data_IF_054346501646
#
_entry.id   IF_054346501646
#
_cell.length_a   1.000
_cell.length_b   1.000
_cell.length_c   1.000
_cell.angle_alpha   90.00
_cell.angle_beta   90.00
_cell.angle_gamma   90.00
#
_symmetry.space_group_name_H-M   'P 1'
#
loop_
_entity.id
_entity.type
_entity.pdbx_description
1 polymer ?
#
# COMPACT_ATOMS: atom_id res chain seq x y z
N UNK A 1 -0.63 -31.73 26.94
CA UNK A 1 0.58 -31.00 26.63
C UNK A 1 1.07 -29.77 26.83
N UNK A 2 2.41 -29.86 27.09
CA UNK A 2 3.35 -29.16 27.35
C UNK A 2 3.68 -28.01 26.10
N UNK A 3 2.78 -26.81 26.10
CA UNK A 3 3.47 -26.11 24.64
C UNK A 3 4.74 -25.70 25.16
N UNK A 4 5.34 -25.87 24.25
CA UNK A 4 7.33 -25.18 24.62
C UNK A 4 7.55 -24.28 23.88
N UNK A 5 6.64 -23.67 22.66
CA UNK A 5 7.15 -22.57 21.67
C UNK A 5 5.47 -22.30 21.01
N UNK A 6 5.53 -20.93 21.29
CA UNK A 6 4.42 -20.12 20.10
C UNK A 6 5.04 -19.21 19.26
N UNK A 7 4.80 -19.02 17.99
CA UNK A 7 5.07 -18.45 17.12
C UNK A 7 4.09 -16.96 17.15
N UNK A 8 4.69 -15.62 17.35
CA UNK A 8 3.57 -14.84 17.01
C UNK A 8 3.81 -13.89 15.44
N UNK A 9 2.85 -13.70 14.91
CA UNK A 9 2.88 -13.37 13.83
C UNK A 9 2.47 -11.82 13.82
N UNK A 10 3.24 -10.97 13.90
CA UNK A 10 2.65 -9.30 14.65
C UNK A 10 3.36 -8.59 13.27
N UNK A 11 2.52 -7.54 12.88
CA UNK A 11 2.51 -6.60 11.85
C UNK A 11 2.93 -5.45 11.94
N UNK A 12 3.42 -5.22 13.86
CA UNK A 12 4.68 -4.49 13.80
C UNK A 12 5.85 -4.37 13.95
N UNK A 13 6.46 -4.17 13.48
CA UNK A 13 8.30 -4.23 13.61
C UNK A 13 8.61 -3.62 14.66
N UNK A 14 8.60 -3.96 16.51
CA UNK A 14 9.89 -3.59 17.10
C UNK A 14 9.56 -4.01 18.64
N UNK A 15 10.22 -5.16 19.25
CA UNK A 15 10.48 -5.32 20.16
C UNK A 15 11.36 -4.35 20.94
N UNK A 16 11.27 -2.70 20.26
CA UNK A 16 11.95 -2.08 21.16
C UNK A 16 10.39 -0.78 21.13
N UNK A 17 9.17 -1.05 20.76
CA UNK A 17 8.02 -0.25 21.55
C UNK A 17 7.51 -1.33 22.93
N UNK A 18 7.52 -0.33 23.84
CA UNK A 18 6.45 -0.30 25.05
C UNK A 18 5.60 -1.72 24.92
N UNK A 19 4.66 -1.50 23.75
CA UNK A 19 3.95 -2.67 23.65
C UNK A 19 4.39 -3.97 23.24
N UNK A 20 5.01 -3.89 22.45
CA UNK A 20 5.80 -5.28 22.23
C UNK A 20 6.07 -6.48 23.36
N UNK A 21 6.82 -6.05 24.43
CA UNK A 21 7.14 -6.34 25.71
C UNK A 21 5.84 -6.67 26.61
N UNK A 22 4.56 -6.00 26.36
CA UNK A 22 3.83 -6.27 27.39
C UNK A 22 2.57 -7.11 26.81
N UNK A 23 2.69 -7.38 25.29
CA UNK A 23 2.35 -8.90 24.68
C UNK A 23 3.08 -9.87 25.14
N UNK A 24 4.05 -10.05 25.25
CA UNK A 24 4.68 -11.29 25.53
C UNK A 24 4.62 -11.65 26.86
N UNK A 25 4.66 -10.90 27.70
CA UNK A 25 3.88 -10.82 29.03
C UNK A 25 2.49 -11.53 29.35
N UNK A 26 2.20 -10.94 28.92
CA UNK A 26 0.00 -10.91 28.68
C UNK A 26 -0.09 -12.71 28.10
N UNK A 27 1.38 -13.23 27.05
CA UNK A 27 0.59 -14.55 26.85
C UNK A 27 1.50 -15.31 27.35
N UNK A 28 2.68 -14.94 28.37
CA UNK A 28 3.36 -16.24 29.44
C UNK A 28 2.29 -15.90 30.24
N UNK A 29 1.75 -14.46 31.03
CA UNK A 29 1.15 -15.21 32.17
C UNK A 29 -0.55 -15.88 31.65
N UNK A 30 -1.14 -15.60 30.28
CA UNK A 30 -2.19 -16.65 30.05
C UNK A 30 -1.79 -17.84 29.86
N UNK A 31 -0.51 -18.33 29.57
CA UNK A 31 -0.19 -19.89 29.60
C UNK A 31 0.41 -20.03 31.16
N UNK A 32 0.48 -19.61 31.60
CA UNK A 32 0.84 -19.89 33.80
C UNK A 32 2.13 -20.10 33.04
N UNK A 33 3.01 -19.96 32.59
CA UNK A 33 4.02 -20.48 32.34
C UNK A 33 5.01 -19.65 31.23
N UNK A 34 5.93 -19.02 32.47
CA UNK A 34 7.53 -18.06 32.41
C UNK A 34 8.05 -18.86 31.12
N UNK A 35 8.47 -20.29 31.13
CA UNK A 35 9.70 -21.10 30.23
C UNK A 35 9.61 -21.10 28.70
N UNK A 36 7.98 -20.56 28.57
CA UNK A 36 7.73 -20.72 27.03
C UNK A 36 8.25 -19.81 25.72
N UNK A 37 9.19 -20.13 25.03
CA UNK A 37 10.13 -19.54 24.32
C UNK A 37 9.11 -18.67 23.40
N UNK A 38 9.10 -17.64 23.16
CA UNK A 38 8.06 -16.82 22.03
C UNK A 38 9.03 -16.15 21.34
N UNK A 39 8.80 -16.66 19.81
CA UNK A 39 9.79 -15.77 18.21
C UNK A 39 8.49 -14.92 18.03
N UNK A 40 8.98 -13.83 17.52
CA UNK A 40 8.31 -12.79 16.66
C UNK A 40 9.33 -12.68 15.25
N UNK A 41 8.71 -12.79 14.02
CA UNK A 41 8.91 -12.85 12.43
C UNK A 41 8.12 -11.30 12.26
N UNK A 42 9.31 -10.46 11.58
CA UNK A 42 8.55 -9.65 11.22
C UNK A 42 8.66 -9.32 9.95
N UNK A 43 9.15 -10.20 9.20
CA UNK A 43 8.70 -10.18 7.33
C UNK A 43 8.21 -11.83 7.51
N UNK A 44 6.52 -11.69 6.37
CA UNK A 44 6.53 -13.20 5.72
C UNK A 44 7.15 -13.14 4.34
N UNK A 45 7.87 -13.05 3.80
CA UNK A 45 8.48 -13.60 2.87
C UNK A 45 7.50 -14.70 2.22
N UNK A 46 6.91 -13.85 1.02
CA UNK A 46 6.17 -15.45 0.26
C UNK A 46 7.33 -16.48 -0.56
N UNK A 47 7.47 -16.68 0.24
CA UNK A 47 8.45 -18.12 -0.85
C UNK A 47 8.60 -19.51 0.29
N UNK A 48 7.51 -19.83 0.31
CA UNK A 48 7.83 -21.21 0.23
C UNK A 48 7.03 -21.68 -0.98
N UNK A 49 7.52 -22.48 -1.96
CA UNK A 49 8.02 -23.59 -2.73
C UNK A 49 8.53 -24.82 -2.43
N UNK A 50 7.80 -25.68 -2.48
CA UNK A 50 8.32 -27.24 -2.21
C UNK A 50 9.96 -27.27 -2.41
N UNK A 51 10.55 -27.75 -1.63
CA UNK A 51 12.12 -28.40 -2.02
C UNK A 51 11.89 -29.18 -3.00
N UNK A 52 12.20 -29.78 -4.12
CA UNK A 52 12.65 -30.27 -4.77
C UNK A 52 13.88 -30.54 -4.83
N UNK A 53 14.80 -31.53 -4.46
CA UNK A 53 16.44 -31.76 -4.25
C UNK A 53 16.73 -31.96 -5.47
N UNK A 54 17.14 -31.29 -6.43
CA UNK A 54 18.87 -31.58 -7.16
C UNK A 54 19.73 -30.52 -7.15
N UNK A 55 20.95 -31.27 -7.26
CA UNK A 55 22.64 -30.83 -6.93
C UNK A 55 23.17 -29.70 -7.26
N UNK A 56 23.90 -29.10 -6.88
CA UNK A 56 25.42 -28.40 -6.76
C UNK A 56 26.02 -29.32 -7.67
N UNK A 57 26.38 -28.85 -9.02
CA UNK A 57 28.12 -28.84 -9.11
C UNK A 57 28.42 -27.75 -9.93
N UNK A 58 29.72 -27.23 -9.71
CA UNK A 58 30.60 -26.07 -9.84
C UNK A 58 31.06 -26.50 -11.07
N UNK A 59 31.49 -25.43 -11.89
CA UNK A 59 32.76 -24.88 -12.76
C UNK A 59 32.99 -23.87 -13.47
N UNK A 60 33.66 -22.39 -13.19
CA UNK A 60 34.07 -21.68 -14.26
C UNK A 60 34.87 -22.05 -15.68
N UNK A 61 34.15 -21.76 -16.51
CA UNK A 61 35.91 -21.18 -17.30
C UNK A 61 35.23 -19.80 -18.30
N UNK A 62 36.48 -19.23 -18.64
CA UNK A 62 36.33 -17.77 -19.16
C UNK A 62 35.77 -18.12 -20.45
N UNK A 63 35.63 -17.11 -21.72
CA UNK A 63 35.86 -16.24 -22.81
C UNK A 63 35.22 -15.03 -23.09
N UNK A 64 35.46 -13.98 -23.02
CA UNK A 64 35.47 -12.36 -23.88
C UNK A 64 35.42 -13.06 -25.24
N UNK A 65 34.58 -11.77 -25.50
CA UNK A 65 33.20 -11.13 -25.99
C UNK A 65 32.56 -11.30 -27.21
N UNK A 66 31.44 -12.06 -27.63
CA UNK A 66 30.62 -11.46 -28.91
C UNK A 66 29.79 -10.63 -28.94
N UNK A 67 29.91 -9.56 -29.70
CA UNK A 67 28.60 -8.84 -30.13
C UNK A 67 27.60 -8.96 -30.69
N UNK A 68 26.45 -9.19 -29.62
CA UNK A 68 24.80 -9.30 -30.04
C UNK A 68 23.74 -8.33 -29.89
N UNK A 69 23.51 -7.98 -30.77
CA UNK A 69 22.46 -7.12 -30.76
C UNK A 69 21.54 -7.54 -29.22
N UNK A 70 20.58 -7.04 -29.04
CA UNK A 70 19.79 -7.75 -27.38
C UNK A 70 18.57 -8.26 -28.46
N UNK A 71 18.74 -9.49 -28.29
CA UNK A 71 17.48 -10.20 -28.61
C UNK A 71 16.50 -9.70 -27.32
N UNK A 72 15.65 -9.72 -27.19
CA UNK A 72 14.20 -9.90 -26.53
C UNK A 72 13.98 -10.87 -25.89
N UNK A 73 14.47 -11.06 -24.75
CA UNK A 73 14.09 -12.56 -23.84
C UNK A 73 12.90 -12.40 -23.86
N UNK A 74 12.18 -13.51 -24.35
CA UNK A 74 10.58 -13.64 -23.89
C UNK A 74 10.48 -13.55 -22.72
N UNK A 75 9.88 -12.39 -22.46
CA UNK A 75 8.84 -12.28 -20.71
C UNK A 75 8.19 -12.89 -20.76
N UNK A 76 8.27 -13.86 -19.97
CA UNK A 76 6.91 -14.79 -19.15
C UNK A 76 6.56 -13.99 -18.53
N UNK A 77 6.06 -12.70 -18.84
CA UNK A 77 5.14 -12.11 -17.55
C UNK A 77 4.09 -12.16 -17.36
N UNK A 78 3.85 -12.58 -15.98
CA UNK A 78 2.30 -12.63 -15.58
C UNK A 78 1.22 -11.86 -16.27
N UNK A 79 1.80 -11.31 -16.57
CA UNK A 79 0.32 -10.32 -17.71
C UNK A 79 0.62 -9.73 -18.26
N UNK A 80 -0.49 -9.26 -19.24
CA UNK A 80 -0.23 -8.77 -20.73
C UNK A 80 0.02 -7.51 -20.91
N UNK A 81 -0.87 -6.62 -20.33
CA UNK A 81 -0.56 -5.10 -20.11
C UNK A 81 -0.44 -4.39 -18.56
N UNK A 82 -0.16 -2.90 -18.57
CA UNK A 82 -0.03 -2.53 -17.66
C UNK A 82 -0.54 -1.36 -18.11
N UNK A 83 -1.50 -0.86 -16.87
CA UNK A 83 -1.66 0.93 -16.65
C UNK A 83 -1.07 1.56 -15.39
N UNK A 84 -0.65 2.53 -15.92
CA UNK A 84 -0.37 3.09 -14.96
C UNK A 84 -0.79 4.50 -14.72
N UNK A 85 -1.31 5.05 -13.85
CA UNK A 85 -2.46 6.04 -12.96
C UNK A 85 -1.72 6.83 -12.15
N UNK A 86 -0.72 8.12 -12.68
CA UNK A 86 -0.68 9.12 -11.75
C UNK A 86 -1.62 10.12 -11.59
N UNK A 87 -2.00 10.40 -10.60
CA UNK A 87 -3.18 11.32 -9.66
C UNK A 87 -2.60 12.18 -9.18
N UNK A 88 -1.53 11.95 -8.48
CA UNK A 88 -0.73 13.50 -8.09
C UNK A 88 0.37 14.15 -9.46
N UNK A 89 0.48 15.41 -9.26
CA UNK A 89 0.84 16.25 -10.33
C UNK A 89 2.39 16.68 -9.70
N UNK A 90 2.74 16.36 -8.08
CA UNK A 90 3.93 16.98 -7.44
C UNK A 90 5.57 15.68 -7.65
N UNK A 91 6.19 16.85 -8.17
CA UNK A 91 7.65 16.19 -7.77
C UNK A 91 8.12 15.01 -7.50
N UNK A 92 7.71 14.19 -6.28
CA UNK A 92 7.80 12.80 -6.21
C UNK A 92 6.53 12.12 -6.70
N UNK A 93 5.53 12.59 -7.15
CA UNK A 93 4.65 11.43 -7.88
C UNK A 93 5.16 11.54 -9.77
N UNK A 94 5.70 12.16 -9.91
CA UNK A 94 6.60 12.43 -11.64
C UNK A 94 7.52 11.89 -11.33
N UNK A 95 8.25 11.70 -10.39
CA UNK A 95 9.31 11.11 -9.87
C UNK A 95 9.39 9.52 -9.91
N UNK A 96 8.58 9.33 -9.27
CA UNK A 96 8.02 7.92 -8.98
C UNK A 96 7.38 7.20 -9.99
N UNK A 97 6.84 7.85 -11.00
CA UNK A 97 6.06 7.36 -11.72
C UNK A 97 6.76 6.98 -13.15
N UNK A 98 7.86 7.72 -13.16
CA UNK A 98 9.12 7.71 -14.07
C UNK A 98 9.60 6.68 -14.23
N UNK A 99 10.03 6.24 -12.53
CA UNK A 99 10.69 4.94 -12.03
C UNK A 99 10.44 4.19 -12.60
N UNK A 100 9.10 3.88 -11.58
CA UNK A 100 7.89 2.50 -12.48
C UNK A 100 7.79 2.63 -13.91
N UNK A 101 8.01 3.62 -14.66
CA UNK A 101 7.05 3.23 -16.22
C UNK A 101 8.50 2.64 -16.79
N UNK A 102 9.84 3.30 -16.47
CA UNK A 102 11.12 2.64 -16.73
C UNK A 102 11.27 1.06 -16.44
N UNK A 103 11.02 1.02 -15.61
CA UNK A 103 11.24 -0.40 -14.86
C UNK A 103 10.36 -1.18 -15.60
N UNK A 104 8.74 -1.31 -15.86
CA UNK A 104 8.11 -1.91 -16.84
C UNK A 104 8.65 -1.77 -18.29
N UNK A 105 9.25 -0.61 -19.10
CA UNK A 105 9.62 -0.62 -20.46
C UNK A 105 10.81 -1.53 -20.34
N UNK A 106 11.95 -1.90 -19.20
CA UNK A 106 12.69 -2.57 -19.71
C UNK A 106 12.52 -4.32 -19.77
N UNK A 107 11.41 -4.12 -18.79
CA UNK A 107 10.69 -5.93 -18.78
C UNK A 107 9.69 -6.35 -19.45
N UNK A 108 8.96 -5.81 -19.88
CA UNK A 108 7.94 -5.71 -20.97
C UNK A 108 7.89 -5.00 -22.27
N UNK A 109 6.95 -5.01 -22.89
CA UNK A 109 6.92 -4.57 -24.02
C UNK A 109 6.30 -3.16 -24.28
N UNK A 110 6.93 -1.95 -24.45
CA UNK A 110 6.60 -0.54 -23.78
C UNK A 110 5.14 0.00 -24.70
N UNK A 111 4.79 -1.13 -26.02
CA UNK A 111 3.23 -0.48 -26.62
C UNK A 111 2.10 -0.88 -25.72
N UNK A 112 2.67 -2.36 -24.75
CA UNK A 112 1.70 -2.65 -23.46
C UNK A 112 1.78 -2.02 -22.40
N UNK A 113 2.40 -1.26 -22.30
CA UNK A 113 2.41 -0.16 -20.89
C UNK A 113 1.94 1.61 -21.52
N UNK A 114 0.82 1.18 -20.43
CA UNK A 114 -0.46 2.45 -20.82
C UNK A 114 0.36 3.79 -19.49
N UNK A 115 0.37 4.78 -19.60
CA UNK A 115 0.56 5.99 -18.64
C UNK A 115 -0.07 7.13 -18.68
N UNK A 116 -1.31 6.88 -17.58
CA UNK A 116 -2.14 8.54 -17.30
C UNK A 116 -2.32 9.01 -16.79
N UNK A 117 -2.10 10.48 -16.80
CA UNK A 117 -1.85 11.18 -15.62
C UNK A 117 -3.52 12.03 -15.44
N UNK A 118 -3.98 12.26 -14.44
CA UNK A 118 -4.91 13.14 -14.29
C UNK A 118 -4.89 14.59 -14.44
N UNK A 119 -5.56 15.87 -14.91
CA UNK A 119 -4.42 16.46 -14.59
C UNK A 119 -5.38 17.46 -14.10
N UNK A 120 -5.19 18.87 -13.76
CA UNK A 120 -5.76 19.92 -12.85
C UNK A 120 -7.55 20.00 -12.76
N UNK A 121 -7.93 19.90 -13.76
CA UNK A 121 -9.24 19.54 -14.33
C UNK A 121 -9.68 18.21 -13.98
N UNK A 122 -9.28 17.34 -13.93
CA UNK A 122 -9.45 16.07 -13.35
C UNK A 122 -9.65 15.26 -15.17
N UNK A 123 -8.89 15.84 -16.27
CA UNK A 123 -9.43 15.01 -17.38
C UNK A 123 -8.08 14.51 -17.57
N UNK A 124 -7.54 13.21 -18.26
CA UNK A 124 -6.82 12.26 -18.66
C UNK A 124 -5.75 12.66 -19.54
N UNK A 125 -4.48 12.15 -19.24
CA UNK A 125 -3.95 12.98 -20.07
C UNK A 125 -2.62 11.74 -20.70
N UNK A 126 -3.04 10.69 -21.35
CA UNK A 126 -2.34 9.88 -21.78
C UNK A 126 -0.81 9.81 -22.32
N UNK A 127 -0.11 10.04 -21.42
CA UNK A 127 1.77 10.46 -21.04
C UNK A 127 2.32 9.29 -22.67
N UNK A 128 1.84 7.73 -22.19
CA UNK A 128 2.46 6.27 -22.90
C UNK A 128 1.18 6.06 -23.43
N UNK A 129 1.44 5.73 -24.77
CA UNK A 129 0.33 4.55 -25.37
C UNK A 129 -1.20 5.25 -24.79
N UNK A 130 -2.41 4.07 -25.10
CA UNK A 130 -3.93 4.27 -24.93
C UNK A 130 -4.23 3.09 -24.47
N UNK A 131 -5.69 3.26 -24.09
CA UNK A 131 -6.63 1.92 -24.01
C UNK A 131 -6.79 1.17 -24.51
N UNK A 132 -6.56 1.40 -25.84
CA UNK A 132 -6.34 0.03 -26.64
C UNK A 132 -5.34 -0.77 -26.85
N UNK A 133 -4.30 -0.28 -26.21
CA UNK A 133 -3.37 -0.97 -26.14
C UNK A 133 -3.41 -1.92 -24.84
N UNK A 134 -4.15 -1.70 -23.94
CA UNK A 134 -4.68 -2.69 -22.90
C UNK A 134 -5.43 -4.06 -23.03
N UNK A 135 -4.40 -5.32 -23.06
CA UNK A 135 -5.25 -6.26 -23.69
C UNK A 135 -4.62 -7.36 -22.32
N UNK A 136 -5.78 -8.53 -22.00
CA UNK A 136 -4.94 -10.00 -21.90
C UNK A 136 -5.19 -9.65 -19.63
N UNK A 137 -4.62 -10.30 -19.67
CA UNK A 137 -4.15 -10.23 -17.60
C UNK A 137 -3.62 -8.83 -17.74
N UNK A 138 -4.59 -7.52 -16.82
CA UNK A 138 -4.14 -6.20 -16.97
C UNK A 138 -3.38 -5.67 -15.04
N UNK A 139 -1.96 -5.91 -15.12
CA UNK A 139 -1.62 -5.34 -13.73
C UNK A 139 -1.92 -3.49 -13.76
N UNK A 140 -2.73 -3.18 -13.13
CA UNK A 140 -2.96 -1.75 -12.93
C UNK A 140 -2.21 -0.93 -11.45
N UNK A 141 -1.54 0.32 -11.56
CA UNK A 141 -0.96 0.85 -10.48
C UNK A 141 -1.36 2.31 -10.29
N UNK A 142 -2.09 2.86 -9.31
CA UNK A 142 -2.71 4.18 -8.99
C UNK A 142 -1.15 4.94 -7.81
N UNK A 143 -1.09 6.16 -8.45
CA UNK A 143 0.12 6.75 -7.67
C UNK A 143 -0.74 7.73 -7.25
N UNK A 144 -0.84 8.07 -5.83
CA UNK A 144 -0.93 9.31 -5.23
C UNK A 144 -0.95 9.69 -3.87
N UNK A 145 -0.83 10.59 -3.21
CA UNK A 145 -1.02 10.95 -1.68
C UNK A 145 -1.86 10.22 -1.20
N UNK A 146 -1.49 10.14 -0.23
CA UNK A 146 -2.10 8.76 0.50
C UNK A 146 -2.79 10.41 1.91
N UNK A 147 -4.14 10.24 2.24
CA UNK A 147 -4.59 11.28 3.12
C UNK A 147 -5.35 9.79 4.37
N UNK A 148 -5.85 11.08 5.62
CA UNK A 148 -7.09 10.53 6.12
C UNK A 148 -8.04 11.73 6.63
N UNK A 149 -9.55 11.45 6.41
CA UNK A 149 -10.27 12.71 6.73
C UNK A 149 -11.53 11.21 7.48
N UNK A 150 -11.73 11.67 8.15
CA UNK A 150 -13.22 11.35 8.96
C UNK A 150 -12.62 9.63 9.01
N UNK A 151 -11.76 8.90 9.38
CA UNK A 151 -11.44 7.60 9.56
C UNK A 151 -11.85 6.53 8.40
N UNK A 152 -11.75 7.33 7.19
CA UNK A 152 -11.99 6.69 5.81
C UNK A 152 -10.04 7.37 4.98
N UNK A 153 -9.35 6.19 4.31
CA UNK A 153 -8.63 6.17 4.06
C UNK A 153 -8.57 6.87 2.21
N UNK A 154 -8.36 7.90 1.82
CA UNK A 154 -7.40 8.62 0.24
C UNK A 154 -6.90 8.45 -0.04
N UNK A 155 -7.26 8.16 -1.79
CA UNK A 155 -5.87 8.42 -2.56
C UNK A 155 -6.20 10.20 -3.26
N UNK A 156 -5.35 11.02 -3.13
CA UNK A 156 -5.66 12.54 -3.75
C UNK A 156 -7.15 12.78 -3.46
N UNK A 157 -7.45 12.22 -1.99
CA UNK A 157 -9.09 12.67 -1.74
C UNK A 157 -10.05 12.12 -2.04
N UNK A 158 -9.51 11.16 -2.74
CA UNK A 158 -10.40 10.04 -3.65
C UNK A 158 -10.64 8.68 -3.03
N UNK A 159 -12.01 7.96 -2.56
CA UNK A 159 -12.69 6.98 -1.72
C UNK A 159 -11.84 6.24 -2.78
N UNK A 160 -11.72 4.49 -2.27
CA UNK A 160 -11.67 3.24 -3.18
C UNK A 160 -12.71 3.26 -4.26
N UNK A 161 -13.76 3.48 -4.02
CA UNK A 161 -14.72 3.42 -4.96
C UNK A 161 -14.78 4.14 -6.09
N UNK A 162 -14.40 5.56 -6.02
CA UNK A 162 -14.20 6.87 -6.98
C UNK A 162 -12.98 5.79 -7.68
N UNK A 163 -12.19 5.52 -7.25
CA UNK A 163 -11.07 5.46 -7.96
C UNK A 163 -11.01 3.89 -9.00
N UNK A 164 -12.07 2.51 -8.14
CA UNK A 164 -12.36 1.87 -8.80
C UNK A 164 -13.01 2.30 -9.71
N UNK A 165 -14.46 3.14 -9.78
CA UNK A 165 -15.07 3.93 -11.24
C UNK A 165 -13.77 4.29 -11.99
N UNK A 166 -12.90 5.25 -12.00
CA UNK A 166 -11.91 5.73 -12.77
C UNK A 166 -11.09 4.33 -13.70
N UNK A 167 -10.67 3.61 -12.43
CA UNK A 167 -10.39 2.58 -13.61
C UNK A 167 -11.09 1.49 -14.42
N UNK A 168 -12.87 1.24 -13.73
CA UNK A 168 -13.22 1.03 -15.07
C UNK A 168 -13.27 1.55 -16.05
N UNK A 169 -13.47 2.89 -16.31
CA UNK A 169 -13.54 3.83 -17.56
C UNK A 169 -12.64 3.93 -18.32
N UNK A 170 -11.61 3.53 -17.48
CA UNK A 170 -9.80 3.16 -18.31
C UNK A 170 -9.70 1.90 -19.40
N UNK A 171 -10.22 1.05 -18.43
CA UNK A 171 -9.94 -0.58 -18.70
C UNK A 171 -10.96 -0.99 -19.70
N UNK A 172 -10.12 -1.45 -21.28
CA UNK A 172 -11.22 -1.76 -22.01
C UNK A 172 -11.93 -3.01 -21.94
N UNK A 173 -12.84 -4.33 -22.67
CA UNK A 173 -13.28 -5.38 -22.69
C UNK A 173 -12.48 -6.29 -22.71
N UNK A 174 -11.60 -5.88 -23.75
CA UNK A 174 -10.61 -7.15 -23.78
C UNK A 174 -9.34 -7.05 -22.66
N UNK A 175 -9.21 -6.75 -22.03
CA UNK A 175 -8.33 -6.27 -20.60
C UNK A 175 -9.45 -6.90 -19.64
N UNK A 176 -8.41 -8.08 -18.55
CA UNK A 176 -8.79 -8.46 -17.63
C UNK A 176 -7.97 -7.88 -16.40
N UNK A 177 -8.47 -6.95 -15.75
CA UNK A 177 -7.99 -6.22 -14.09
C UNK A 177 -7.64 -7.28 -13.61
N UNK A 178 -6.28 -7.44 -13.25
CA UNK A 178 -6.40 -9.53 -12.74
C UNK A 178 -5.08 -8.94 -10.79
N UNK A 179 -4.73 -8.02 -10.94
CA UNK A 179 -3.67 -6.61 -9.75
C UNK A 179 -4.08 -5.40 -10.30
N UNK A 180 -4.67 -4.93 -9.06
CA UNK A 180 -4.51 -3.13 -8.56
C UNK A 180 -3.01 -3.32 -7.43
N UNK A 181 -2.38 -2.34 -7.61
CA UNK A 181 -1.70 -1.98 -6.60
C UNK A 181 -1.86 -0.22 -6.55
N UNK A 182 -2.46 0.09 -5.32
CA UNK A 182 -3.03 1.48 -4.77
C UNK A 182 -1.34 2.02 -4.19
N UNK A 183 -0.43 2.90 -4.83
CA UNK A 183 0.22 3.43 -4.74
C UNK A 183 0.31 4.67 -3.90
N UNK A 184 0.28 4.69 -2.77
CA UNK A 184 -0.29 5.36 -1.97
C UNK A 184 0.35 5.34 -0.56
N UNK A 185 0.04 6.26 0.55
CA UNK A 185 0.27 6.05 1.96
C UNK A 185 -0.79 5.47 2.46
N UNK A 186 -0.88 4.42 3.74
CA UNK A 186 -2.44 4.21 4.15
C UNK A 186 -3.10 3.72 3.34
N UNK A 187 -2.74 2.55 2.38
CA UNK A 187 -3.97 2.60 0.70
C UNK A 187 -3.97 0.78 1.05
N UNK A 188 -3.23 0.17 2.23
CA UNK A 188 -4.14 -0.80 2.48
C UNK A 188 -4.83 -1.49 4.15
N UNK A 189 -4.54 -2.23 4.45
CA UNK A 189 -5.42 -2.45 5.72
C UNK A 189 -4.95 -1.71 6.75
N UNK A 190 -5.69 -0.88 7.09
CA UNK A 190 -4.74 -0.41 8.66
C UNK A 190 -6.13 -0.10 9.92
N UNK A 191 -5.65 -0.88 10.72
CA UNK A 191 -6.42 -1.63 11.37
C UNK A 191 -8.32 -1.48 11.97
N UNK A 192 -8.92 -2.06 13.01
CA UNK A 192 -10.14 -2.46 13.15
C UNK A 192 -10.66 -1.08 13.02
N UNK A 193 -11.58 -0.62 12.22
CA UNK A 193 -12.74 0.04 12.54
C UNK A 193 -12.61 1.45 11.58
N UNK A 194 -11.60 1.60 10.40
CA UNK A 194 -11.11 1.96 9.40
C UNK A 194 -11.48 1.62 8.04
N UNK A 195 -12.48 2.64 7.23
CA UNK A 195 -12.83 1.96 6.29
C UNK A 195 -11.33 1.90 4.99
N UNK A 196 -11.40 0.95 4.34
CA UNK A 196 -10.11 0.47 3.72
C UNK A 196 -10.19 0.30 1.97
N UNK A 197 -9.73 1.11 1.46
CA UNK A 197 -9.39 1.21 0.13
C UNK A 197 -9.34 -0.10 -0.67
N UNK A 198 -8.74 -1.04 0.16
CA UNK A 198 -8.70 -2.15 -0.92
C UNK A 198 -9.80 -2.83 -0.35
N UNK A 199 -10.29 -2.64 0.45
CA UNK A 199 -11.61 -3.52 0.63
C UNK A 199 -12.65 -3.20 -0.33
N UNK A 200 -13.05 -1.38 -0.12
CA UNK A 200 -14.25 -0.68 -0.94
C UNK A 200 -13.37 -1.00 -2.57
N UNK A 201 -12.43 -0.83 -3.13
CA UNK A 201 -12.48 -1.67 -4.67
C UNK A 201 -12.61 -3.15 -5.08
N UNK A 202 -12.15 -3.90 -3.72
CA UNK A 202 -12.62 -5.44 -4.03
C UNK A 202 -14.25 -5.33 -4.04
N UNK A 203 -15.18 -4.88 -3.44
CA UNK A 203 -16.18 -4.68 -3.76
C UNK A 203 -17.09 -4.28 -4.87
N UNK A 204 -16.25 -3.74 -5.56
CA UNK A 204 -16.44 -3.34 -6.96
C UNK A 204 -15.87 -3.82 -8.11
N UNK A 205 -15.26 -5.00 -8.08
CA UNK A 205 -15.00 -6.05 -8.68
C UNK A 205 -14.76 -7.26 -8.41
N UNK A 206 -14.66 -8.14 -9.41
CA UNK A 206 -14.50 -9.58 -8.98
C UNK A 206 -13.78 -10.08 -7.97
N UNK A 207 -14.36 -11.12 -7.16
CA UNK A 207 -13.16 -11.68 -6.15
C UNK A 207 -12.15 -12.01 -6.95
N UNK A 208 -11.94 -12.40 -8.10
CA UNK A 208 -10.48 -12.92 -8.69
C UNK A 208 -9.49 -11.44 -8.58
N UNK A 209 -10.07 -10.33 -8.41
CA UNK A 209 -8.88 -8.98 -8.07
C UNK A 209 -8.04 -9.03 -7.43
N UNK A 210 -6.66 -9.20 -7.67
CA UNK A 210 -5.63 -9.11 -6.38
C UNK A 210 -5.31 -7.41 -6.22
N UNK A 211 -6.50 -6.98 -5.15
CA UNK A 211 -5.71 -5.59 -4.90
C UNK A 211 -4.79 -5.67 -3.53
N UNK A 212 -3.52 -4.39 -3.41
CA UNK A 212 -2.79 -4.50 -3.20
C UNK A 212 -2.71 -2.93 -2.65
N UNK A 213 -2.16 -2.57 -1.21
CA UNK A 213 -2.55 -1.61 -0.83
C UNK A 213 -1.41 -1.59 0.62
N UNK A 214 -0.34 -0.04 1.06
CA UNK A 214 0.35 -0.34 1.75
C UNK A 214 0.42 0.51 3.59
N UNK A 215 0.66 0.27 4.04
CA UNK A 215 0.53 0.74 5.09
C UNK A 215 0.97 2.01 6.24
N UNK A 216 2.18 2.47 5.20
CA UNK A 216 3.01 3.39 5.37
C UNK A 216 3.19 3.98 3.95
N UNK A 217 4.29 5.70 4.33
CA UNK A 217 4.99 6.20 3.24
C UNK A 217 5.46 5.03 2.36
N UNK A 218 5.25 5.58 1.12
CA UNK A 218 5.97 4.75 -0.01
C UNK A 218 6.26 5.46 -1.26
N UNK A 219 7.68 5.00 -1.59
CA UNK A 219 8.31 5.52 -3.36
C UNK A 219 8.89 4.81 -3.98
N UNK A 220 9.35 5.06 -5.15
CA UNK A 220 9.98 3.81 -6.03
C UNK A 220 11.45 3.94 -6.07
N UNK A 221 12.01 3.24 -5.26
CA UNK A 221 13.85 3.30 -5.98
C UNK A 221 14.23 3.53 -7.28
N UNK A 222 15.58 3.58 -7.50
CA UNK A 222 16.42 3.38 -8.55
C UNK A 222 15.94 2.60 -9.84
N UNK A 223 15.42 1.32 -9.14
CA UNK A 223 15.05 -0.26 -10.41
C UNK A 223 13.70 0.57 -10.76
N UNK A 224 12.69 1.12 -9.55
CA UNK A 224 11.39 1.16 -10.14
C UNK A 224 10.42 0.28 -9.22
N UNK A 225 11.10 -0.09 -8.39
CA UNK A 225 10.25 -0.99 -7.21
C UNK A 225 9.92 -0.15 -5.78
N UNK A 226 8.50 -0.12 -6.04
CA UNK A 226 7.54 0.45 -5.20
C UNK A 226 7.83 -0.33 -3.77
N UNK A 227 8.79 0.43 -2.77
CA UNK A 227 9.22 -0.15 -1.66
C UNK A 227 8.14 1.35 -0.07
N UNK A 228 8.31 0.64 1.02
CA UNK A 228 8.32 1.51 1.91
C UNK A 228 9.32 2.40 2.28
N UNK A 229 9.07 3.82 3.01
CA UNK A 229 10.38 4.66 3.25
C UNK A 229 9.75 4.97 4.64
N UNK A 230 11.09 5.34 4.90
CA UNK A 230 11.07 5.82 6.54
C UNK A 230 10.02 7.52 6.52
N UNK A 231 9.65 7.68 7.74
CA UNK A 231 8.60 8.64 7.96
C UNK A 231 9.64 10.47 7.48
N UNK A 232 9.34 11.12 7.02
CA UNK A 232 9.96 12.16 6.74
C UNK A 232 10.40 12.19 5.92
N UNK A 233 10.93 10.93 5.00
CA UNK A 233 11.63 11.23 4.02
C UNK A 233 10.29 11.02 2.52
N UNK A 234 11.02 11.48 1.42
CA UNK A 234 10.12 11.70 -0.25
C UNK A 234 9.26 10.52 -0.33
N UNK A 235 7.83 10.58 -0.50
CA UNK A 235 6.86 9.62 -0.78
C UNK A 235 5.52 10.05 -1.05
N UNK A 236 4.59 9.30 -0.89
CA UNK A 236 3.40 9.60 -1.08
C UNK A 236 2.17 9.28 0.10
N UNK A 237 3.61 10.35 0.72
CA UNK A 237 2.60 10.74 2.03
C UNK A 237 1.27 11.87 2.01
N UNK A 238 0.91 12.19 3.05
CA UNK A 238 -0.36 13.08 2.76
C UNK A 238 0.65 14.37 2.11
N UNK A 239 -0.11 15.06 1.15
CA UNK A 239 0.48 15.97 0.59
C UNK A 239 0.52 17.33 1.60
N UNK A 240 1.11 18.87 1.88
CA UNK A 240 1.68 19.61 2.55
C UNK A 240 0.04 20.14 3.20
N UNK A 241 -0.50 20.30 2.26
CA UNK A 241 -2.28 21.11 2.12
C UNK A 241 -3.17 19.67 2.83
N UNK A 242 -3.04 18.74 2.64
CA UNK A 242 -3.34 17.61 3.21
C UNK A 242 -3.67 17.53 4.81
N UNK A 243 -1.74 17.45 5.12
CA UNK A 243 -1.67 17.38 6.30
C UNK A 243 -1.90 18.44 7.54
N UNK A 244 -2.10 19.85 6.62
CA UNK A 244 -2.53 20.78 7.59
C UNK A 244 -4.14 20.47 7.45
N UNK A 245 -4.56 20.14 6.36
CA UNK A 245 -6.06 20.09 6.73
C UNK A 245 -6.78 19.12 7.69
N UNK A 246 -5.92 17.73 7.09
CA UNK A 246 -6.08 16.88 8.39
C UNK A 246 -6.11 17.28 10.06
N UNK A 247 -4.36 18.18 10.16
CA UNK A 247 -4.47 18.45 11.22
C UNK A 247 -5.78 19.75 12.21
N UNK A 248 -6.47 20.12 10.89
CA UNK A 248 -7.04 20.99 11.63
C UNK A 248 -8.43 20.18 11.70
N UNK A 249 -8.79 19.23 10.97
CA UNK A 249 -9.90 18.24 11.42
C UNK A 249 -9.73 17.34 12.91
N UNK A 250 -8.43 17.25 12.90
CA UNK A 250 -7.86 16.47 14.05
C UNK A 250 -8.20 17.68 15.23
N UNK A 251 -7.96 18.83 15.12
CA UNK A 251 -7.73 20.30 16.38
C UNK A 251 -9.37 19.98 16.63
N UNK A 252 -10.36 19.96 15.11
CA UNK A 252 -11.81 20.43 15.38
C UNK A 252 -12.65 18.96 16.28
N UNK A 253 -12.04 18.34 16.04
CA UNK A 253 -12.19 16.79 16.82
C UNK A 253 -11.82 16.93 18.21
N UNK A 254 -10.66 17.51 18.44
CA UNK A 254 -10.22 17.59 19.94
C UNK A 254 -11.21 18.47 20.64
N UNK A 255 -11.84 19.89 19.56
CA UNK A 255 -12.30 20.72 21.06
C UNK A 255 -13.57 20.43 20.97
N UNK A 256 -14.03 19.50 19.64
CA UNK A 256 -15.79 19.05 20.34
C UNK A 256 -15.30 18.08 21.69
N UNK A 257 -14.69 17.38 21.61
CA UNK A 257 -14.33 16.73 22.91
C UNK A 257 -13.93 17.09 23.96
N UNK A 258 -13.72 18.42 23.99
CA UNK A 258 -13.04 18.92 25.45
C UNK A 258 -14.67 20.02 25.48
N UNK A 259 -15.23 20.20 24.67
CA UNK A 259 -16.55 20.74 25.06
C UNK A 259 -17.16 19.69 25.48
N UNK A 260 -17.55 18.75 25.01
CA UNK A 260 -18.63 17.88 25.66
C UNK A 260 -18.27 17.71 27.47
N UNK A 261 -16.84 17.30 27.85
CA UNK A 261 -16.10 17.48 28.68
C UNK A 261 -16.53 18.37 29.82
N UNK A 262 -16.40 19.18 29.10
CA UNK A 262 -16.90 20.76 30.10
C UNK A 262 -18.63 20.75 30.43
N UNK A 263 -19.25 20.23 29.51
CA UNK A 263 -20.47 20.11 29.42
C UNK A 263 -20.96 19.40 30.88
N UNK A 264 -20.31 17.47 30.95
CA UNK A 264 -20.60 16.89 31.82
C UNK A 264 -19.88 17.69 33.10
N UNK A 265 -19.06 18.00 33.28
CA UNK A 265 -18.88 19.19 34.44
C UNK A 265 -19.29 19.97 35.13
N UNK A 266 -20.13 20.80 34.45
CA UNK A 266 -21.13 21.83 35.15
C UNK A 266 -22.50 21.11 35.09
N UNK A 267 -22.86 19.89 34.89
CA UNK A 267 -23.93 19.37 34.78
C UNK A 267 -23.75 18.95 36.03
N UNK A 268 -22.63 18.02 36.36
CA UNK A 268 -22.13 17.53 37.40
C UNK A 268 -22.09 18.51 38.87
N UNK A 269 -21.96 19.70 38.83
CA UNK A 269 -21.62 20.84 39.64
C UNK A 269 -22.67 21.45 39.97
N UNK A 270 -23.86 21.48 38.76
CA UNK A 270 -25.12 21.93 39.07
C UNK A 270 -25.72 20.98 39.55
N UNK A 271 -25.57 19.49 39.71
CA UNK A 271 -26.35 18.97 40.71
C UNK A 271 -26.15 17.90 41.98
N UNK A 272 -24.69 18.36 42.21
CA UNK A 272 -23.54 18.86 43.57
C UNK A 272 -24.64 20.40 44.09
N UNK A 273 -24.62 21.21 43.69
CA UNK A 273 -25.14 22.15 44.19
C UNK A 273 -26.77 22.11 44.37
N UNK A 274 -27.47 20.96 43.57
CA UNK A 274 -28.86 21.08 44.17
C UNK A 274 -29.15 20.02 45.09
N UNK A 275 -28.07 19.71 45.68
CA UNK A 275 -28.59 18.22 46.65
C UNK A 275 -27.93 19.56 48.04
N UNK A 276 -27.96 20.50 48.10
CA UNK A 276 -27.16 21.25 49.36
C UNK A 276 -28.44 22.45 49.88
#
# INVERSE_FOLDING_TARGET
AKLASVLLLNCCGAASSTWGANLVKDFKKALNNESVKIKSRNHIDSEHQEKTVLNEESSQDNKDPVDTKPQQQPSTSKYDSRLIIQMSNDETANSMQQKITKRQNERHDPEKVVVVKVNENNELDFVQGNTKNLTGKLKTQVIGHGARTNNVNTLEGRQGFEIAELIKTLVPKEAMLTKLSLVSCNSGDCMAGITNMVTDVKELFNKSLIVKGYQGTVNANDNGKVIMVANGKPGMAPSDIDSLKQKADELDQQLEKLTDKMEEIITAQSQALDNI
#
